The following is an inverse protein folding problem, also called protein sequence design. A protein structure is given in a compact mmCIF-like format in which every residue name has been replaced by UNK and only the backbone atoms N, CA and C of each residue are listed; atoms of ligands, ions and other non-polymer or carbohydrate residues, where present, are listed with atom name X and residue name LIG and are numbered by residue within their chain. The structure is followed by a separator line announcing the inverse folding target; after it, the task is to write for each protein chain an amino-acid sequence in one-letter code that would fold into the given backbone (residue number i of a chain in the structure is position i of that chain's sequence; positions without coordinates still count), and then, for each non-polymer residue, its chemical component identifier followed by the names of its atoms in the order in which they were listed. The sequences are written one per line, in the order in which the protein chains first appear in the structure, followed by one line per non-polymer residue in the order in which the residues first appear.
data_IF_065692090414
#
_entry.id   IF_065692090414
#
_cell.length_a   1.000
_cell.length_b   1.000
_cell.length_c   1.000
_cell.angle_alpha   90.00
_cell.angle_beta   90.00
_cell.angle_gamma   90.00
#
_symmetry.space_group_name_H-M   'P 1'
#
loop_
_entity.id
_entity.type
_entity.pdbx_description
1 polymer ?
#
# COMPACT_ATOMS: atom_id res chain seq x y z
N UNK A 1 -7.03 3.43 -8.34
CA UNK A 1 -8.38 3.64 -8.01
C UNK A 1 -7.74 3.12 -6.56
N UNK A 2 -8.87 4.46 -5.50
CA UNK A 2 -8.97 3.95 -4.08
C UNK A 2 -9.99 3.80 -3.36
N UNK A 3 -10.07 2.97 -2.86
CA UNK A 3 -11.12 2.32 -1.84
C UNK A 3 -11.60 2.95 -0.07
N UNK A 4 -12.06 2.95 0.61
CA UNK A 4 -11.65 2.32 1.58
C UNK A 4 -12.89 1.77 2.29
N UNK A 5 -12.52 1.31 3.09
CA UNK A 5 -13.34 -0.33 4.01
C UNK A 5 -14.08 -0.25 5.17
N UNK A 6 -14.88 0.05 5.48
CA UNK A 6 -15.87 1.14 6.44
C UNK A 6 -16.00 -0.24 7.96
N UNK A 7 -15.36 0.21 9.10
CA UNK A 7 -15.88 -1.80 10.01
C UNK A 7 -16.59 -0.73 11.22
N UNK A 8 -17.30 -1.65 11.71
CA UNK A 8 -17.62 -1.39 13.11
C UNK A 8 -17.51 -2.54 13.83
N UNK A 9 -16.57 -1.91 15.05
CA UNK A 9 -16.60 -3.33 15.95
C UNK A 9 -17.66 -3.82 16.82
N UNK A 10 -17.62 -5.21 17.12
CA UNK A 10 -19.17 -5.73 17.64
C UNK A 10 -18.84 -5.47 19.04
N UNK A 11 -17.20 -5.31 19.81
CA UNK A 11 -16.76 -5.56 20.93
C UNK A 11 -16.72 -3.89 21.35
N UNK A 12 -16.24 -3.51 21.02
CA UNK A 12 -15.80 -1.67 21.47
C UNK A 12 -16.60 -0.65 20.90
N UNK A 13 -17.35 -1.04 19.72
CA UNK A 13 -18.25 -0.07 19.15
C UNK A 13 -17.68 1.01 18.07
N UNK A 14 -16.46 1.10 18.35
CA UNK A 14 -15.77 1.89 17.31
C UNK A 14 -15.58 1.60 15.69
N UNK A 15 -15.69 2.86 15.06
CA UNK A 15 -15.41 2.91 13.93
C UNK A 15 -14.35 3.12 13.18
N UNK A 16 -13.74 1.52 12.48
CA UNK A 16 -12.23 1.56 11.61
C UNK A 16 -12.34 1.64 10.48
N UNK A 17 -11.56 2.20 9.82
CA UNK A 17 -11.60 2.02 7.87
C UNK A 17 -10.23 1.56 7.72
N UNK A 18 -10.12 0.51 6.54
CA UNK A 18 -8.99 0.12 5.93
C UNK A 18 -8.79 0.98 4.54
N UNK A 19 -7.78 1.69 4.28
CA UNK A 19 -7.71 2.24 2.78
C UNK A 19 -7.01 1.66 2.19
N UNK A 20 -7.28 1.35 0.82
CA UNK A 20 -6.41 0.66 -0.18
C UNK A 20 -6.31 1.88 -1.37
N UNK A 21 -5.17 1.55 -1.85
CA UNK A 21 -5.16 2.68 -3.48
C UNK A 21 -4.77 4.38 -2.38
N UNK A 22 -4.57 4.83 -3.92
CA UNK A 22 -4.78 6.67 -3.09
C UNK A 22 -6.11 7.81 -3.71
N UNK A 23 -6.36 6.76 -5.11
CA UNK A 23 -7.54 7.59 -6.12
C UNK A 23 -6.47 8.85 -6.46
N UNK A 24 -7.66 10.28 -6.60
CA UNK A 24 -6.99 11.22 -7.86
C UNK A 24 -5.84 11.61 -6.55
N UNK A 25 -5.21 11.52 -5.10
CA UNK A 25 -4.38 12.59 -5.01
C UNK A 25 -3.11 11.15 -5.64
N UNK A 26 -3.15 10.91 -6.34
CA UNK A 26 -1.85 9.95 -6.28
C UNK A 26 -1.05 10.58 -6.90
N UNK A 27 -0.89 11.63 -8.33
CA UNK A 27 0.62 12.60 -8.32
C UNK A 27 1.11 12.90 -7.14
N UNK A 28 0.28 13.51 -6.44
CA UNK A 28 0.89 14.20 -4.99
C UNK A 28 2.10 13.61 -4.16
N UNK A 29 1.29 12.05 -3.79
CA UNK A 29 1.83 11.24 -3.16
C UNK A 29 2.55 10.60 -3.83
N UNK A 30 2.96 10.31 -4.69
CA UNK A 30 3.93 9.57 -5.56
C UNK A 30 4.91 10.30 -5.40
N UNK A 31 5.18 11.51 -5.97
CA UNK A 31 6.13 12.76 -5.75
C UNK A 31 6.94 12.46 -4.63
N UNK A 32 5.90 12.96 -3.27
CA UNK A 32 6.38 13.08 -2.06
C UNK A 32 7.06 11.49 -1.62
N UNK A 33 6.67 10.40 -2.55
CA UNK A 33 7.19 8.98 -2.02
C UNK A 33 8.86 9.17 -2.60
N UNK A 34 9.04 9.30 -3.98
CA UNK A 34 9.93 9.85 -4.50
C UNK A 34 11.27 10.95 -3.95
N UNK A 35 10.76 11.57 -3.75
CA UNK A 35 11.64 12.35 -2.94
C UNK A 35 12.45 11.94 -2.03
N UNK A 36 11.00 11.42 -0.87
CA UNK A 36 12.03 10.92 -0.20
C UNK A 36 12.44 9.52 -0.09
N UNK A 37 12.74 8.53 -1.61
CA UNK A 37 13.25 7.96 -1.42
C UNK A 37 15.21 8.33 -2.28
N UNK A 38 14.91 9.20 -2.89
CA UNK A 38 15.61 9.89 -3.28
C UNK A 38 17.07 10.59 -2.50
N UNK A 39 16.38 10.87 -1.12
CA UNK A 39 16.54 11.84 0.49
C UNK A 39 17.10 10.24 0.90
N UNK A 40 17.06 8.97 1.07
CA UNK A 40 17.36 7.99 1.49
C UNK A 40 16.81 7.42 2.39
N UNK A 41 15.51 8.34 2.75
CA UNK A 41 14.62 7.93 4.01
C UNK A 41 14.61 6.01 4.00
N UNK A 42 14.17 5.46 2.96
CA UNK A 42 13.89 4.28 2.96
C UNK A 42 15.01 3.08 2.20
N UNK A 43 16.27 3.51 2.72
CA UNK A 43 17.53 2.78 2.62
C UNK A 43 18.22 3.59 1.28
N UNK A 44 19.33 3.18 1.06
CA UNK A 44 20.46 3.82 0.11
C UNK A 44 20.40 3.03 -0.90
N UNK A 45 20.16 1.48 -0.53
CA UNK A 45 20.23 1.07 -2.00
C UNK A 45 18.38 1.00 -2.88
N UNK A 46 17.49 1.67 -2.35
CA UNK A 46 16.71 2.26 -3.25
C UNK A 46 17.19 2.87 -3.43
N UNK A 47 17.67 4.36 -3.17
CA UNK A 47 17.78 5.22 -3.67
C UNK A 47 18.67 4.99 -5.32
N UNK A 48 20.24 4.20 -4.45
CA UNK A 48 20.60 3.75 -5.55
C UNK A 48 20.32 3.27 -7.36
N UNK A 49 19.12 2.49 -6.49
CA UNK A 49 18.18 1.87 -7.66
C UNK A 49 17.75 2.73 -8.77
N UNK A 50 16.80 3.70 -7.68
CA UNK A 50 16.22 4.86 -8.78
C UNK A 50 17.03 5.94 -9.38
N UNK A 51 18.41 6.04 -8.87
CA UNK A 51 19.09 7.08 -9.52
C UNK A 51 19.79 6.55 -10.59
N UNK A 52 19.48 5.15 -10.56
CA UNK A 52 20.98 4.61 -12.04
C UNK A 52 20.14 4.11 -12.66
N UNK A 53 18.61 4.02 -12.77
CA UNK A 53 17.87 3.85 -13.92
C UNK A 53 16.54 4.76 -13.88
N UNK A 54 16.07 5.68 -15.09
CA UNK A 54 15.27 6.62 -15.02
C UNK A 54 13.93 5.64 -15.35
N UNK A 55 13.98 4.28 -16.08
CA UNK A 55 12.88 3.27 -15.99
C UNK A 55 12.28 2.86 -14.67
N UNK A 56 13.26 2.64 -13.68
CA UNK A 56 13.04 2.64 -12.25
C UNK A 56 11.86 3.57 -11.34
N UNK A 57 10.60 3.16 -11.13
CA UNK A 57 9.25 3.72 -10.79
C UNK A 57 9.47 2.98 -9.23
N UNK A 58 8.22 3.66 -8.30
CA UNK A 58 7.89 2.74 -7.12
C UNK A 58 6.20 2.75 -7.40
N UNK A 59 6.16 1.93 -6.67
CA UNK A 59 4.63 1.94 -6.00
C UNK A 59 4.46 2.59 -5.03
N UNK A 60 3.58 3.60 -5.30
CA UNK A 60 3.13 4.84 -3.88
C UNK A 60 1.94 4.30 -3.08
N UNK A 61 1.20 3.36 -4.14
CA UNK A 61 -0.55 3.36 -3.39
C UNK A 61 -0.37 2.54 -2.32
N UNK A 62 -1.41 2.58 -1.16
CA UNK A 62 -1.77 2.35 -0.32
C UNK A 62 -2.10 0.69 -0.62
N UNK A 63 -1.33 -0.55 0.12
CA UNK A 63 -1.92 -1.54 0.48
C UNK A 63 -2.53 -2.10 1.86
N UNK A 64 -3.49 -2.92 1.98
CA UNK A 64 -3.37 -3.14 3.78
C UNK A 64 -2.52 -4.18 3.79
N UNK A 65 -1.79 -4.33 4.83
CA UNK A 65 -0.64 -5.14 5.25
C UNK A 65 -1.30 -5.94 6.58
N UNK A 66 -0.87 -7.37 6.50
CA UNK A 66 -1.43 -8.14 7.67
C UNK A 66 -0.24 -8.63 8.61
N UNK A 67 -0.26 -8.74 9.44
CA UNK A 67 0.99 -9.79 9.80
C UNK A 67 0.30 -10.80 10.47
N UNK A 68 0.67 -12.01 10.17
CA UNK A 68 0.14 -13.22 10.30
C UNK A 68 0.62 -13.96 12.01
N UNK A 69 1.45 -13.49 12.40
CA UNK A 69 1.73 -14.00 13.60
C UNK A 69 1.10 -13.03 15.40
N UNK A 70 0.70 -12.00 14.63
CA UNK A 70 -0.35 -11.00 15.98
C UNK A 70 -1.60 -10.54 15.59
N UNK A 71 -2.04 -10.65 13.98
CA UNK A 71 -3.08 -10.25 13.74
C UNK A 71 -3.32 -8.91 13.40
N UNK A 72 -1.82 -8.22 13.71
CA UNK A 72 -2.37 -6.27 13.72
C UNK A 72 -2.01 -6.35 12.16
N UNK A 73 -2.69 -5.22 11.61
CA UNK A 73 -2.78 -4.76 10.35
C UNK A 73 -2.93 -3.16 10.46
N UNK A 74 -2.26 -2.82 9.26
CA UNK A 74 -2.41 -1.37 8.27
C UNK A 74 -2.23 -0.96 7.06
N UNK A 75 -2.97 -0.15 6.91
CA UNK A 75 -2.50 0.33 5.92
C UNK A 75 -1.28 1.08 5.50
N UNK A 76 -0.10 0.77 4.36
CA UNK A 76 0.65 1.36 4.47
C UNK A 76 1.27 1.52 2.96
N UNK A 77 1.70 2.06 2.16
CA UNK A 77 2.38 2.05 0.79
C UNK A 77 3.32 1.21 0.40
N UNK A 78 3.19 0.82 -0.88
CA UNK A 78 3.81 -0.40 -1.44
C UNK A 78 5.32 -0.19 -1.19
N UNK A 79 5.66 0.67 -2.04
CA UNK A 79 7.48 1.40 -1.62
C UNK A 79 8.02 0.09 -2.76
N UNK A 80 7.32 -1.26 -3.23
CA UNK A 80 8.27 -1.79 -4.18
C UNK A 80 8.54 -1.53 -5.40
N UNK A 81 9.44 -1.36 -6.09
CA UNK A 81 9.86 -0.48 -7.20
C UNK A 81 9.81 -1.66 -8.82
N UNK A 82 9.41 -0.88 -9.51
CA UNK A 82 9.19 -1.71 -11.03
C UNK A 82 10.05 -1.13 -12.13
N UNK A 83 10.12 -2.02 -13.08
CA UNK A 83 10.83 -1.58 -14.57
C UNK A 83 9.59 -1.80 -15.44
N UNK A 84 9.62 -0.28 -16.15
CA UNK A 84 8.72 0.21 -16.45
C UNK A 84 8.69 0.17 -18.55
N UNK A 85 8.55 -0.61 -19.56
CA UNK A 85 9.19 -1.41 -20.69
C UNK A 85 8.40 0.05 -21.25
N UNK A 86 9.44 0.59 -22.41
CA UNK A 86 9.07 1.43 -23.80
C UNK A 86 8.47 2.95 -23.36
N UNK A 87 8.66 3.48 -21.63
CA UNK A 87 8.18 5.07 -21.71
C UNK A 87 9.60 6.02 -21.62
N UNK A 88 9.96 6.35 -22.59
CA UNK A 88 10.33 7.66 -23.21
C UNK A 88 10.01 9.01 -22.74
N UNK A 89 8.82 8.65 -22.74
CA UNK A 89 7.74 9.99 -22.22
C UNK A 89 6.59 9.61 -21.22
N UNK A 90 6.80 10.04 -20.18
CA UNK A 90 5.75 10.65 -18.75
C UNK A 90 5.30 9.25 -18.37
N UNK A 91 6.22 8.99 -16.89
CA UNK A 91 6.15 8.08 -15.86
C UNK A 91 5.39 8.46 -15.23
N UNK A 92 4.55 9.30 -15.02
CA UNK A 92 3.28 9.43 -14.36
C UNK A 92 2.22 8.61 -14.74
N UNK A 93 1.91 8.28 -15.65
CA UNK A 93 1.01 6.79 -16.70
C UNK A 93 0.85 5.23 -16.06
N UNK A 94 2.61 5.51 -16.58
CA UNK A 94 2.57 3.88 -15.79
C UNK A 94 2.56 3.38 -14.42
N UNK A 95 2.77 4.62 -13.62
CA UNK A 95 2.39 4.42 -12.08
C UNK A 95 1.19 4.14 -12.02
N UNK A 96 -0.02 4.57 -12.38
CA UNK A 96 -1.05 4.39 -12.44
C UNK A 96 -1.97 3.16 -12.95
N UNK A 97 -1.15 2.02 -13.74
CA UNK A 97 -0.98 0.67 -14.39
C UNK A 97 -0.61 -0.41 -13.82
N UNK A 98 0.24 -0.46 -12.61
CA UNK A 98 0.75 -1.63 -12.27
C UNK A 98 -0.70 -2.58 -11.98
N UNK A 99 -1.55 -2.55 -12.16
CA UNK A 99 -2.69 -3.20 -12.66
C UNK A 99 -3.09 -4.07 -13.92
N UNK A 100 -2.19 -3.24 -14.58
CA UNK A 100 -2.90 -3.67 -16.20
C UNK A 100 -1.41 -3.74 -17.56
N UNK A 101 -0.02 -3.18 -16.92
CA UNK A 101 0.75 -3.11 -18.15
C UNK A 101 2.39 -3.94 -17.53
N UNK A 102 2.51 -4.21 -18.72
CA UNK A 102 3.83 -5.72 -18.20
C UNK A 102 5.26 -4.63 -17.76
N UNK A 103 5.06 -4.12 -16.22
CA UNK A 103 5.90 -3.94 -15.81
C UNK A 103 6.42 -4.80 -14.80
N UNK A 104 8.06 -5.16 -14.65
CA UNK A 104 8.59 -5.81 -14.25
C UNK A 104 9.08 -5.82 -12.82
N UNK A 105 8.76 -6.27 -11.45
CA UNK A 105 9.63 -6.04 -10.30
C UNK A 105 10.79 -6.18 -10.09
N UNK A 106 11.33 -5.34 -10.12
CA UNK A 106 12.77 -4.77 -9.42
C UNK A 106 12.93 -5.32 -7.65
N UNK A 107 12.39 -4.74 -7.40
CA UNK A 107 12.53 -4.96 -6.05
C UNK A 107 11.37 -4.84 -5.08
N UNK A 108 10.83 -5.82 -4.94
CA UNK A 108 10.14 -6.20 -3.24
C UNK A 108 10.43 -5.01 -1.91
N UNK A 109 9.35 -4.04 -1.54
CA UNK A 109 9.76 -3.64 -0.17
C UNK A 109 9.32 -4.38 0.76
N UNK A 110 9.87 -4.84 2.20
CA UNK A 110 9.32 -5.66 3.23
C UNK A 110 8.82 -5.02 4.46
N UNK A 111 7.60 -4.89 4.63
CA UNK A 111 7.17 -4.15 5.79
C UNK A 111 6.73 -5.33 6.76
N UNK A 112 7.63 -4.77 8.14
CA UNK A 112 7.62 -5.26 9.42
C UNK A 112 6.49 -4.42 10.05
N UNK A 113 5.82 -5.45 10.84
CA UNK A 113 4.65 -5.29 12.15
C UNK A 113 5.43 -4.34 12.99
N UNK A 114 4.46 -3.90 13.21
CA UNK A 114 5.07 -2.66 14.42
C UNK A 114 4.53 -2.85 15.70
N UNK A 115 4.33 -4.24 16.15
CA UNK A 115 4.25 -4.37 17.36
C UNK A 115 4.78 -5.82 17.46
N UNK A 116 5.11 -6.27 16.62
CA UNK A 116 5.93 -8.16 16.91
C UNK A 116 7.18 -7.86 16.29
N UNK A 117 7.24 -7.03 14.95
CA UNK A 117 8.71 -7.20 14.27
C UNK A 117 8.72 -8.03 13.42
N UNK A 118 7.60 -8.75 13.25
CA UNK A 118 7.38 -9.78 12.35
C UNK A 118 6.99 -9.06 11.00
N UNK A 119 7.71 -10.19 9.51
CA UNK A 119 7.22 -9.74 7.74
C UNK A 119 5.74 -9.67 8.09
N UNK A 120 4.95 -8.64 7.37
CA UNK A 120 3.58 -8.56 7.10
C UNK A 120 3.56 -8.43 5.53
N UNK A 121 2.23 -9.73 5.08
CA UNK A 121 1.70 -9.57 4.29
C UNK A 121 0.74 -9.09 3.50
N UNK A 122 0.84 -8.63 1.88
CA UNK A 122 -0.83 -7.55 1.38
C UNK A 122 -2.08 -8.72 1.65
N UNK A 123 -2.44 -8.12 2.01
CA UNK A 123 -4.17 -9.10 2.50
C UNK A 123 -4.69 -9.06 0.97
N UNK A 124 -5.25 -10.64 1.14
CA UNK A 124 -6.25 -10.61 0.17
C UNK A 124 -7.14 -10.51 0.41
N UNK A 125 -8.34 -10.00 -0.79
CA UNK A 125 -9.87 -9.62 -0.45
C UNK A 125 -10.50 -10.45 0.04
N UNK A 126 -10.83 -11.66 0.64
CA UNK A 126 -11.12 -12.42 1.45
C UNK A 126 -10.67 -12.40 2.93
N UNK A 127 -9.31 -11.75 3.23
CA UNK A 127 -8.63 -11.22 4.67
C UNK A 127 -9.03 -10.02 4.72
N UNK A 128 -9.38 -9.01 3.70
CA UNK A 128 -10.11 -7.78 3.83
C UNK A 128 -11.48 -7.87 4.69
N UNK A 129 -12.10 -8.85 4.63
CA UNK A 129 -13.57 -9.23 4.37
C UNK A 129 -13.56 -9.66 6.37
N UNK A 130 -12.30 -10.05 6.93
CA UNK A 130 -12.18 -10.14 8.50
C UNK A 130 -11.23 -9.54 9.37
N UNK A 131 -11.10 -8.41 8.97
CA UNK A 131 -9.84 -7.39 9.37
C UNK A 131 -10.68 -6.95 10.93
N UNK A 132 -9.48 -7.56 12.36
CA UNK A 132 -10.12 -7.50 13.11
C UNK A 132 -9.62 -5.76 13.60
N UNK A 133 -10.46 -5.53 14.64
CA UNK A 133 -10.30 -4.07 15.45
C UNK A 133 -9.05 -3.81 15.71
N UNK A 134 -8.57 -2.69 15.07
CA UNK A 134 -6.74 -2.20 15.17
C UNK A 134 -6.89 -1.76 16.94
N UNK A 135 -7.91 -1.32 17.43
CA UNK A 135 -8.09 -0.78 19.47
C UNK A 135 -8.20 -1.91 20.28
N UNK A 136 -8.96 -3.40 19.82
CA UNK A 136 -8.94 -4.25 20.95
C UNK A 136 -9.08 -5.55 20.38
N UNK A 137 -8.74 -5.96 19.13
CA UNK A 137 -8.65 -7.35 18.56
C UNK A 137 -10.18 -7.57 18.16
N UNK A 138 -11.65 -7.06 18.27
CA UNK A 138 -12.71 -7.90 18.20
C UNK A 138 -12.92 -7.76 16.65
N UNK A 139 -13.89 -8.45 16.32
CA UNK A 139 -14.32 -8.66 15.23
C UNK A 139 -15.53 -7.51 14.67
N UNK A 140 -15.48 -7.63 13.33
CA UNK A 140 -16.83 -6.46 12.30
C UNK A 140 -18.20 -7.23 12.71
N UNK A 141 -19.11 -6.15 13.19
CA UNK A 141 -20.66 -6.62 13.40
C UNK A 141 -21.35 -7.37 12.39
N UNK A 142 -20.74 -6.49 11.03
CA UNK A 142 -21.59 -6.91 9.73
C UNK A 142 -20.52 -7.03 8.79
N UNK A 143 -19.38 -7.65 8.92
CA UNK A 143 -18.61 -7.17 7.65
C UNK A 143 -17.87 -5.93 7.25
N UNK A 144 -17.35 -5.34 6.15
CA UNK A 144 -17.09 -4.34 5.80
C UNK A 144 -18.20 -3.28 4.89
N UNK A 145 -18.49 -2.51 4.97
CA UNK A 145 -19.09 -1.34 4.13
C UNK A 145 -18.08 -1.12 3.27
N UNK A 146 -18.23 -1.23 1.85
CA UNK A 146 -17.64 -0.70 1.26
C UNK A 146 -18.08 0.48 0.51
N UNK A 147 -17.23 1.79 0.90
CA UNK A 147 -16.99 2.56 0.20
C UNK A 147 -16.00 3.19 -0.99
N UNK A 148 -16.61 3.41 -2.20
CA UNK A 148 -15.66 3.43 -3.05
C UNK A 148 -15.56 5.08 -3.24
N UNK A 149 -14.51 5.18 -3.19
CA UNK A 149 -13.67 6.96 -3.50
C UNK A 149 -14.12 6.96 -4.74
N UNK A 150 -14.94 7.68 -5.26
CA UNK A 150 -15.12 7.43 -7.53
C UNK A 150 -14.02 8.48 -7.38
N UNK A 151 -13.26 8.40 -8.67
CA UNK A 151 -12.42 9.29 -9.78
C UNK A 151 -11.32 10.20 -8.99
#
# INVERSE_FOLDING_TARGET
MGRDLGFKCSKCGKNYSAHQGIGMLYPKEYEEVVVKIRKGNYGSSMKDLMDSDPYVTVDASYKIYCCSSCGHWSSLRSLSLYLVPGVEKEISRAVMATDGEDCTLVREYIHKCRKCGDIMHIASDGELMYLTCPYCGGESEDGPVMEMLWD
#
